data_IF_982919574967
#
_entry.id   IF_982919574967
#
_cell.length_a   1.000
_cell.length_b   1.000
_cell.length_c   1.000
_cell.angle_alpha   90.00
_cell.angle_beta   90.00
_cell.angle_gamma   90.00
#
_symmetry.space_group_name_H-M   'P 1'
#
loop_
_entity.id
_entity.type
_entity.pdbx_description
1 polymer ?
#
# COMPACT_ATOMS: atom_id res chain seq x y z
N UNK A 1 38.12 -19.41 -32.91
CA UNK A 1 38.54 -17.92 -32.50
C UNK A 1 37.17 -17.51 -32.39
N UNK A 2 36.27 -17.66 -33.02
CA UNK A 2 35.04 -16.26 -33.95
C UNK A 2 33.79 -16.72 -33.07
N UNK A 3 33.89 -17.95 -32.31
CA UNK A 3 32.57 -18.75 -32.05
C UNK A 3 32.18 -18.41 -30.30
N UNK A 4 33.50 -18.22 -30.02
CA UNK A 4 33.78 -17.57 -28.41
C UNK A 4 33.39 -16.19 -27.76
N UNK A 5 33.22 -15.61 -28.93
CA UNK A 5 33.21 -13.82 -28.75
C UNK A 5 31.26 -14.20 -28.98
N UNK A 6 30.95 -14.88 -29.32
CA UNK A 6 29.45 -14.42 -29.46
C UNK A 6 28.35 -14.91 -28.95
N UNK A 7 29.11 -16.24 -27.54
CA UNK A 7 28.59 -16.61 -26.64
C UNK A 7 28.28 -15.62 -24.90
N UNK A 8 29.19 -14.61 -25.51
CA UNK A 8 30.13 -13.63 -23.80
C UNK A 8 28.08 -12.62 -24.13
N UNK A 9 27.22 -11.96 -25.43
CA UNK A 9 27.15 -11.14 -25.47
C UNK A 9 25.55 -11.69 -24.98
N UNK A 10 25.08 -12.61 -24.83
CA UNK A 10 23.83 -13.25 -24.16
C UNK A 10 23.83 -13.25 -23.00
N UNK A 11 24.28 -12.31 -21.87
CA UNK A 11 24.32 -12.56 -20.56
C UNK A 11 24.11 -11.35 -19.72
N UNK A 12 23.28 -10.76 -20.41
CA UNK A 12 22.60 -9.19 -19.78
C UNK A 12 21.85 -8.82 -19.80
N UNK A 13 20.63 -10.13 -19.72
CA UNK A 13 19.13 -9.56 -19.76
C UNK A 13 18.51 -10.15 -18.35
N UNK A 14 18.91 -9.92 -17.14
CA UNK A 14 18.38 -10.15 -15.93
C UNK A 14 17.66 -9.16 -16.13
N UNK A 15 16.75 -8.68 -16.25
CA UNK A 15 15.51 -7.72 -15.62
C UNK A 15 15.09 -7.85 -14.66
N UNK A 16 15.41 -7.51 -13.10
CA UNK A 16 14.71 -7.68 -12.13
C UNK A 16 13.44 -6.90 -12.11
N UNK A 17 12.68 -7.87 -12.40
CA UNK A 17 11.08 -7.50 -12.46
C UNK A 17 10.70 -7.59 -10.82
N UNK A 18 10.61 -6.49 -10.02
CA UNK A 18 10.20 -6.24 -8.56
C UNK A 18 8.62 -6.90 -9.32
N UNK A 19 8.28 -7.65 -9.05
CA UNK A 19 7.11 -8.59 -8.69
C UNK A 19 6.11 -8.22 -7.24
N UNK A 20 5.77 -6.88 -6.68
CA UNK A 20 4.48 -7.02 -5.90
C UNK A 20 3.34 -7.60 -5.86
N UNK A 21 3.79 -8.56 -5.80
CA UNK A 21 2.35 -9.89 -5.51
C UNK A 21 1.95 -9.21 -4.45
N UNK A 22 1.08 -8.18 -4.35
CA UNK A 22 0.11 -8.42 -3.47
C UNK A 22 -0.89 -9.71 -3.09
N UNK A 23 -0.47 -9.79 -1.90
CA UNK A 23 -1.23 -11.50 -1.78
C UNK A 23 -2.90 -11.51 -1.52
N UNK A 24 -3.48 -10.20 -2.16
CA UNK A 24 -4.87 -9.92 -2.14
C UNK A 24 -5.35 -10.60 -3.42
N UNK A 25 -6.33 -12.34 -2.82
CA UNK A 25 -6.56 -13.12 -3.21
C UNK A 25 -7.25 -12.39 -4.40
N UNK A 26 -7.27 -12.82 -6.13
CA UNK A 26 -8.00 -12.59 -7.15
C UNK A 26 -9.33 -12.17 -6.76
N UNK A 27 -9.43 -10.69 -6.67
CA UNK A 27 -11.16 -10.01 -6.63
C UNK A 27 -11.91 -10.67 -7.86
N UNK A 28 -12.71 -11.56 -6.85
CA UNK A 28 -13.66 -12.10 -7.71
C UNK A 28 -15.41 -10.22 -8.82
N UNK A 29 -14.34 -10.17 -9.71
CA UNK A 29 -15.34 -9.11 -10.06
C UNK A 29 -16.76 -9.32 -10.71
N UNK A 30 -17.28 -10.29 -10.67
CA UNK A 30 -18.53 -11.30 -11.17
C UNK A 30 -19.28 -10.63 -9.47
N UNK A 31 -18.34 -11.21 -8.90
CA UNK A 31 -19.54 -11.16 -7.17
C UNK A 31 -19.23 -9.63 -6.66
N UNK A 32 -17.66 -9.16 -6.63
CA UNK A 32 -17.63 -8.53 -6.03
C UNK A 32 -17.38 -7.14 -7.23
N UNK A 33 -18.78 -5.89 -7.32
CA UNK A 33 -18.35 -4.86 -7.36
C UNK A 33 -18.22 -3.77 -7.22
N UNK A 34 -18.44 -3.44 -5.29
CA UNK A 34 -18.44 -2.23 -4.63
C UNK A 34 -17.44 -2.44 -3.51
N UNK A 35 -16.80 -1.20 -3.39
CA UNK A 35 -15.85 -1.02 -2.27
C UNK A 35 -16.52 0.22 -1.35
N UNK A 36 -16.67 0.05 -0.04
CA UNK A 36 -16.42 1.10 1.14
C UNK A 36 -15.15 1.01 1.46
N UNK A 37 -14.59 2.61 1.83
CA UNK A 37 -13.50 2.92 2.42
C UNK A 37 -13.50 3.59 3.51
N UNK A 38 -13.61 3.10 4.53
CA UNK A 38 -13.74 4.52 5.93
C UNK A 38 -12.48 5.37 6.28
N UNK A 39 -12.81 6.49 7.06
CA UNK A 39 -11.64 7.11 6.50
C UNK A 39 -11.20 6.47 8.26
N UNK A 40 -9.54 6.67 8.15
CA UNK A 40 -8.54 6.22 9.32
C UNK A 40 -8.85 6.90 10.12
N UNK A 41 -9.00 6.93 11.15
CA UNK A 41 -8.25 7.93 12.36
C UNK A 41 -7.14 8.06 12.44
N UNK A 42 -6.68 8.69 13.42
CA UNK A 42 -5.19 8.48 13.88
C UNK A 42 -5.31 8.88 15.40
N UNK A 43 -4.88 7.72 15.78
CA UNK A 43 -4.89 6.98 17.14
C UNK A 43 -3.13 7.16 17.52
N UNK A 44 -2.21 7.68 17.09
CA UNK A 44 -1.07 7.96 17.49
C UNK A 44 -0.63 8.99 18.51
N UNK A 45 0.22 8.93 19.40
CA UNK A 45 0.65 9.71 20.56
C UNK A 45 0.25 11.16 19.66
N UNK A 46 0.99 11.42 18.43
CA UNK A 46 1.30 12.38 17.56
C UNK A 46 0.09 12.74 16.44
N UNK A 47 -0.71 13.33 16.42
CA UNK A 47 -1.26 13.64 15.78
C UNK A 47 -1.18 15.25 14.27
N UNK A 48 -0.98 13.94 13.33
CA UNK A 48 -0.84 15.38 12.52
C UNK A 48 -2.04 15.44 11.35
N UNK A 49 -2.86 16.59 11.64
CA UNK A 49 -4.30 16.31 10.72
C UNK A 49 -4.14 16.32 9.57
N UNK A 50 -2.78 17.00 8.88
CA UNK A 50 -3.38 16.50 7.48
C UNK A 50 -2.28 15.77 6.79
N UNK A 51 -1.63 14.67 7.61
CA UNK A 51 -1.46 13.41 7.16
C UNK A 51 -2.98 12.08 6.92
N UNK A 52 -3.81 12.26 8.01
CA UNK A 52 -5.22 12.00 7.88
C UNK A 52 -5.60 11.71 6.65
N UNK A 53 -5.94 13.36 6.54
CA UNK A 53 -6.52 13.43 4.88
C UNK A 53 -6.33 13.10 3.87
N UNK A 54 -4.32 13.09 3.78
CA UNK A 54 -4.21 13.21 2.64
C UNK A 54 -4.01 11.44 2.53
N UNK A 55 -3.88 10.67 3.64
CA UNK A 55 -3.89 8.89 3.18
C UNK A 55 -5.34 9.27 3.17
N UNK A 56 -6.40 9.38 3.42
CA UNK A 56 -7.66 8.87 3.01
C UNK A 56 -8.19 8.71 1.45
N UNK A 57 -7.39 10.32 1.23
CA UNK A 57 -7.68 10.24 0.34
C UNK A 57 -6.71 9.35 -1.04
N UNK A 58 -5.65 9.07 -0.63
CA UNK A 58 -4.71 8.66 -1.31
C UNK A 58 -5.52 7.42 -1.60
N UNK A 59 -5.35 6.72 -0.65
CA UNK A 59 -6.06 5.33 -0.10
C UNK A 59 -7.33 5.31 -1.05
N UNK A 60 -8.20 6.05 -0.86
CA UNK A 60 -9.87 6.05 -2.18
C UNK A 60 -9.06 6.19 -3.38
N UNK A 61 -8.28 6.47 -3.71
CA UNK A 61 -7.85 7.11 -5.03
C UNK A 61 -7.18 5.80 -5.77
N UNK A 62 -6.09 5.03 -5.11
CA UNK A 62 -5.70 4.01 -5.45
C UNK A 62 -6.63 3.04 -5.70
N UNK A 63 -7.39 2.34 -5.13
CA UNK A 63 -8.35 1.61 -5.05
C UNK A 63 -9.35 2.41 -6.51
N UNK A 64 -10.01 3.49 -6.70
CA UNK A 64 -10.25 3.69 -8.01
C UNK A 64 -9.69 3.43 -9.06
N UNK A 65 -8.15 4.20 -9.05
CA UNK A 65 -7.88 3.67 -10.47
C UNK A 65 -7.65 2.58 -10.53
N UNK A 66 -6.71 1.27 -9.31
CA UNK A 66 -6.42 0.45 -9.52
C UNK A 66 -7.29 -1.16 -9.68
N UNK A 67 -8.65 -0.71 -9.60
CA UNK A 67 -9.88 -2.14 -9.20
C UNK A 67 -10.43 -1.62 -10.35
N UNK A 68 -11.74 -2.18 -10.35
CA UNK A 68 -13.03 -2.12 -11.31
C UNK A 68 -14.59 -1.74 -10.28
N UNK A 69 -13.74 -1.53 -9.13
CA UNK A 69 -14.91 -1.11 -8.01
C UNK A 69 -15.75 -0.31 -7.68
N UNK A 70 -16.49 0.00 -7.44
CA UNK A 70 -17.32 1.16 -7.33
C UNK A 70 -17.39 1.32 -5.94
N UNK A 71 -16.87 2.69 -5.46
CA UNK A 71 -16.52 3.41 -4.22
C UNK A 71 -18.11 3.68 -4.15
N UNK A 72 -18.69 3.25 -2.67
CA UNK A 72 -19.93 3.45 -1.92
C UNK A 72 -19.58 3.93 -0.36
N UNK A 73 -20.71 3.87 0.05
CA UNK A 73 -20.56 4.65 1.45
C UNK A 73 -21.17 3.43 2.20
N UNK A 74 -22.08 2.55 1.65
CA UNK A 74 -22.21 2.01 2.69
C UNK A 74 -23.24 0.20 2.15
N UNK A 75 -22.89 -0.48 2.66
CA UNK A 75 -23.45 -1.73 2.14
C UNK A 75 -22.39 -2.43 0.96
N UNK A 76 -21.28 -2.34 0.68
CA UNK A 76 -20.34 -2.73 -0.13
C UNK A 76 -20.09 -3.61 -0.27
N UNK A 77 -19.75 -4.65 -1.01
CA UNK A 77 -19.05 -6.37 -1.05
C UNK A 77 -18.00 -6.17 -0.33
N UNK A 78 -16.76 -5.44 -0.86
CA UNK A 78 -15.97 -5.29 0.29
C UNK A 78 -15.56 -3.92 1.00
N UNK A 79 -15.50 -4.15 2.35
CA UNK A 79 -15.00 -3.27 3.65
C UNK A 79 -13.85 -3.10 3.92
N UNK A 80 -13.22 -1.57 3.91
CA UNK A 80 -11.56 -1.20 4.35
C UNK A 80 -11.84 -0.43 5.54
N UNK A 81 -11.57 -0.72 6.59
CA UNK A 81 -11.26 0.09 7.53
C UNK A 81 -10.24 -0.16 8.47
N UNK A 82 -9.79 1.24 9.56
CA UNK A 82 -8.70 0.97 10.46
C UNK A 82 -8.38 1.94 10.85
N UNK A 83 -7.25 1.88 11.15
CA UNK A 83 -6.81 3.00 12.08
C UNK A 83 -4.87 3.58 11.86
N UNK A 84 -4.40 4.91 11.74
CA UNK A 84 -3.03 5.11 11.80
C UNK A 84 -2.80 5.52 13.49
N UNK A 85 -1.80 4.56 13.54
CA UNK A 85 -1.28 4.11 15.05
C UNK A 85 0.22 4.52 15.48
N UNK A 86 1.14 4.58 14.48
CA UNK A 86 2.11 4.97 14.59
C UNK A 86 2.35 6.36 13.16
N UNK A 87 3.32 7.32 14.31
CA UNK A 87 4.43 8.35 13.27
C UNK A 87 5.42 8.79 13.67
N UNK A 88 6.50 8.29 13.27
CA UNK A 88 7.81 8.46 14.02
C UNK A 88 8.55 8.95 12.54
N UNK A 89 9.58 10.00 13.26
CA UNK A 89 10.29 10.67 12.27
C UNK A 89 11.60 10.95 12.55
N UNK A 90 12.58 10.37 11.76
CA UNK A 90 14.31 9.75 11.80
C UNK A 90 14.85 10.88 11.17
N UNK A 91 15.87 11.21 11.83
CA UNK A 91 17.18 12.12 10.60
C UNK A 91 17.99 10.02 10.39
N UNK A 92 18.12 10.14 9.06
CA UNK A 92 19.26 9.17 8.94
C UNK A 92 20.34 9.45 8.54
N UNK A 93 20.48 10.56 8.00
CA UNK A 93 22.29 11.08 7.42
C UNK A 93 22.86 12.58 8.12
N UNK A 94 23.42 12.42 8.22
CA UNK A 94 24.00 13.79 9.26
C UNK A 94 25.42 14.04 7.44
N UNK A 95 25.21 15.12 6.78
CA UNK A 95 26.33 15.43 6.14
C UNK A 95 27.61 16.30 6.48
N UNK A 96 28.59 15.86 6.01
CA UNK A 96 30.04 16.31 6.68
C UNK A 96 30.19 18.04 6.85
N UNK A 97 28.74 18.45 6.62
CA UNK A 97 28.44 19.88 7.02
C UNK A 97 27.59 20.05 8.10
N UNK A 98 27.56 19.27 8.64
CA UNK A 98 27.02 18.82 10.22
C UNK A 98 25.19 18.92 10.39
N UNK A 99 24.44 18.76 8.97
CA UNK A 99 23.50 18.73 8.47
C UNK A 99 22.93 17.59 8.38
N UNK A 100 21.68 17.24 8.88
CA UNK A 100 20.69 15.89 8.50
C UNK A 100 20.46 16.30 6.98
N UNK A 101 21.11 15.66 6.13
CA UNK A 101 20.39 15.25 4.78
C UNK A 101 19.49 14.46 4.25
N UNK A 102 18.81 14.01 5.24
CA UNK A 102 17.65 13.12 4.66
C UNK A 102 16.65 12.65 6.28
N UNK A 103 15.46 13.04 5.99
CA UNK A 103 14.79 12.50 6.96
C UNK A 103 13.38 11.01 6.60
N UNK A 104 13.81 10.65 7.78
CA UNK A 104 12.99 9.24 7.61
C UNK A 104 11.38 9.32 7.91
N UNK A 105 10.72 9.22 7.39
CA UNK A 105 9.33 9.47 8.67
C UNK A 105 8.56 7.74 7.93
N UNK A 106 8.23 6.88 9.44
CA UNK A 106 7.81 6.02 9.48
C UNK A 106 6.03 6.39 9.87
N UNK A 107 5.07 5.60 9.28
CA UNK A 107 3.70 5.75 9.18
C UNK A 107 3.27 4.11 9.77
N UNK A 108 2.80 3.94 10.99
CA UNK A 108 2.30 2.61 10.88
C UNK A 108 0.90 2.51 11.03
N UNK A 109 0.42 1.66 9.89
CA UNK A 109 -1.42 1.75 9.86
C UNK A 109 -1.65 -0.01 10.60
N UNK A 110 -3.12 0.01 11.03
CA UNK A 110 -3.41 -1.19 10.88
C UNK A 110 -4.86 -1.20 10.30
N UNK A 111 -4.85 -2.61 9.73
CA UNK A 111 -6.04 -2.26 8.45
C UNK A 111 -6.94 -3.35 8.47
N UNK A 112 -8.02 -3.43 8.12
CA UNK A 112 -9.34 -4.15 8.84
C UNK A 112 -9.75 -4.29 7.48
N UNK A 113 -10.22 -5.79 6.66
CA UNK A 113 -10.70 -5.94 5.57
C UNK A 113 -11.96 -6.90 5.52
N UNK A 114 -12.86 -6.68 4.92
CA UNK A 114 -13.86 -7.72 5.23
C UNK A 114 -14.93 -8.00 3.65
N UNK A 115 -14.89 -8.99 3.86
CA UNK A 115 -15.48 -9.80 2.23
C UNK A 115 -16.83 -10.09 2.40
N UNK A 116 -17.82 -8.53 2.04
CA UNK A 116 -19.45 -9.53 2.53
C UNK A 116 -19.79 -10.50 1.42
N UNK A 117 -19.06 -10.37 0.71
CA UNK A 117 -19.85 -11.79 -0.41
C UNK A 117 -19.21 -13.06 -0.07
N UNK A 118 -18.39 -13.29 0.59
CA UNK A 118 -17.70 -14.57 1.20
C UNK A 118 -17.09 -14.49 2.42
N UNK A 119 -18.54 -14.68 3.64
CA UNK A 119 -17.41 -14.29 5.21
C UNK A 119 -16.48 -15.03 6.01
N UNK A 120 -15.96 -15.66 5.10
CA UNK A 120 -14.87 -16.60 5.54
C UNK A 120 -13.32 -15.82 5.54
N UNK A 121 -13.41 -14.61 4.89
CA UNK A 121 -12.29 -13.55 4.87
C UNK A 121 -12.37 -12.11 5.30
N UNK A 122 -12.05 -12.44 6.47
CA UNK A 122 -11.65 -11.35 7.20
C UNK A 122 -10.34 -11.06 7.22
N UNK A 123 -9.24 -10.16 6.60
CA UNK A 123 -8.10 -9.82 6.90
C UNK A 123 -8.13 -8.54 8.04
N UNK A 124 -7.01 -8.81 8.87
CA UNK A 124 -6.39 -7.84 10.05
C UNK A 124 -4.93 -7.73 9.90
N UNK A 125 -4.75 -6.49 9.62
CA UNK A 125 -2.98 -6.84 9.46
C UNK A 125 -2.76 -5.58 9.44
N UNK A 126 -1.19 -5.14 10.43
CA UNK A 126 -0.83 -3.98 10.80
C UNK A 126 0.79 -4.12 9.77
N UNK A 127 0.56 -2.89 8.91
CA UNK A 127 1.72 -2.35 8.34
C UNK A 127 2.58 -0.96 8.70
#
# INVERSE_FOLDING_TARGET
MRISLLVFTLVVGISCTVSYKFNGGNINYDKVKTISIADFPIKSDYVYAPLGTKFNEDLKDIFLRQTRLKLVNNNADLEIDGEITGYNQYNQAVSADGYSSETKLTITVNVRFVNNTNHEHVLEQQF
#
